data_IF_716701211422
#
_entry.id   IF_716701211422
#
_cell.length_a   1.000
_cell.length_b   1.000
_cell.length_c   1.000
_cell.angle_alpha   90.00
_cell.angle_beta   90.00
_cell.angle_gamma   90.00
#
_symmetry.space_group_name_H-M   'P 1'
#
loop_
_entity.id
_entity.type
_entity.pdbx_description
1 polymer ?
#
# COMPACT_ATOMS: atom_id res chain seq x y z
N UNK A 1 -23.06 -18.55 30.79
CA UNK A 1 -23.13 -19.51 30.86
C UNK A 1 -23.09 -19.96 29.11
N UNK A 2 -22.89 -20.84 28.25
CA UNK A 2 -22.68 -21.30 27.08
C UNK A 2 -24.17 -21.56 26.36
N UNK A 3 -24.26 -20.97 25.05
CA UNK A 3 -25.04 -21.13 24.50
C UNK A 3 -25.23 -22.34 24.02
N UNK A 4 -26.76 -23.42 24.28
CA UNK A 4 -27.10 -24.40 24.27
C UNK A 4 -27.22 -24.99 22.94
N UNK A 5 -26.90 -23.41 21.87
CA UNK A 5 -27.53 -24.21 20.40
C UNK A 5 -25.86 -24.46 19.82
N UNK A 6 -24.72 -24.07 20.23
CA UNK A 6 -23.15 -24.33 19.75
C UNK A 6 -23.14 -25.64 19.96
N UNK A 7 -22.41 -26.31 19.15
CA UNK A 7 -21.54 -27.11 18.77
C UNK A 7 -20.14 -26.90 18.44
N UNK A 8 -19.09 -27.03 19.23
CA UNK A 8 -17.57 -27.06 18.22
C UNK A 8 -17.26 -28.13 17.65
N UNK A 9 -17.00 -27.70 16.48
CA UNK A 9 -16.22 -28.87 15.81
C UNK A 9 -15.32 -29.65 16.20
N UNK A 10 -15.08 -30.80 15.84
CA UNK A 10 -14.11 -32.06 16.34
C UNK A 10 -12.69 -31.53 16.00
N UNK A 11 -12.15 -30.73 15.21
CA UNK A 11 -11.04 -30.79 14.49
C UNK A 11 -10.79 -29.17 14.25
N UNK A 12 -10.14 -28.36 14.48
CA UNK A 12 -9.58 -26.85 13.74
C UNK A 12 -8.08 -26.94 12.67
N UNK A 13 -8.67 -26.25 12.14
CA UNK A 13 -7.95 -25.98 11.05
C UNK A 13 -6.33 -24.69 11.88
N UNK A 14 -5.60 -25.05 11.29
CA UNK A 14 -4.41 -23.58 11.92
C UNK A 14 -4.64 -22.45 11.76
N UNK A 15 -5.58 -22.08 10.74
CA UNK A 15 -6.49 -20.72 10.60
C UNK A 15 -7.01 -20.83 11.00
N UNK A 16 -7.44 -21.30 11.46
CA UNK A 16 -9.43 -21.28 12.46
C UNK A 16 -9.00 -21.48 13.92
N UNK A 17 -7.72 -21.82 14.82
CA UNK A 17 -7.07 -21.49 15.96
C UNK A 17 -6.63 -20.21 15.99
N UNK A 18 -5.75 -19.25 14.90
CA UNK A 18 -5.65 -18.25 15.06
C UNK A 18 -6.51 -17.28 15.36
N UNK A 19 -7.63 -17.19 13.94
CA UNK A 19 -8.67 -16.83 14.30
C UNK A 19 -9.71 -16.68 15.42
N UNK A 20 -9.89 -17.50 15.75
CA UNK A 20 -10.79 -17.80 17.29
C UNK A 20 -9.78 -17.49 18.46
N UNK A 21 -8.56 -17.76 18.37
CA UNK A 21 -7.87 -16.78 19.67
C UNK A 21 -7.70 -15.34 19.42
N UNK A 22 -7.13 -14.82 17.79
CA UNK A 22 -7.46 -13.01 18.25
C UNK A 22 -8.95 -12.35 18.32
N UNK A 23 -9.71 -13.39 18.10
CA UNK A 23 -11.16 -13.45 18.19
C UNK A 23 -11.86 -12.75 20.09
N UNK A 24 -10.76 -14.12 20.32
CA UNK A 24 -11.33 -14.56 21.73
C UNK A 24 -10.13 -13.25 22.81
N UNK A 25 -8.96 -13.01 22.29
CA UNK A 25 -8.43 -11.78 23.00
C UNK A 25 -9.09 -10.38 22.50
N UNK A 26 -9.12 -10.36 21.28
CA UNK A 26 -10.35 -9.02 20.79
C UNK A 26 -11.28 -9.12 21.35
N UNK A 27 -12.13 -9.49 22.64
CA UNK A 27 -13.42 -9.42 23.10
C UNK A 27 -12.82 -9.74 25.05
N UNK A 28 -11.42 -10.15 25.19
CA UNK A 28 -11.22 -9.76 26.55
C UNK A 28 -11.46 -8.42 27.02
N UNK A 29 -11.75 -7.17 26.56
CA UNK A 29 -11.10 -6.04 27.03
C UNK A 29 -10.29 -4.86 27.44
N UNK A 30 -9.34 -5.66 26.97
CA UNK A 30 -7.71 -5.10 27.09
C UNK A 30 -7.98 -4.70 25.96
N UNK A 31 -8.27 -3.21 25.43
CA UNK A 31 -8.39 -2.44 24.28
C UNK A 31 -6.59 -2.14 24.03
N UNK A 32 -5.79 -2.33 24.97
CA UNK A 32 -4.36 -1.75 25.26
C UNK A 32 -3.99 -2.31 24.21
N UNK A 33 -2.80 -1.96 23.89
CA UNK A 33 -1.51 -2.98 23.20
C UNK A 33 -1.05 -3.73 23.62
N UNK A 34 -1.02 -5.24 23.14
CA UNK A 34 -0.13 -6.06 23.93
C UNK A 34 1.09 -5.80 24.32
N UNK A 35 1.73 -5.98 25.50
CA UNK A 35 3.46 -5.52 25.67
C UNK A 35 3.93 -7.05 25.49
N UNK A 36 5.46 -6.35 24.86
CA UNK A 36 6.26 -7.74 24.66
C UNK A 36 6.42 -8.63 26.12
N UNK A 37 5.90 -8.38 27.22
CA UNK A 37 6.22 -9.17 28.21
C UNK A 37 5.01 -10.20 28.40
N UNK A 38 4.07 -9.44 27.93
CA UNK A 38 2.66 -10.54 28.05
C UNK A 38 2.55 -11.69 26.59
N UNK A 39 3.43 -10.75 25.46
CA UNK A 39 3.13 -11.93 24.45
C UNK A 39 4.13 -13.07 24.41
N UNK A 40 5.23 -12.97 26.00
CA UNK A 40 6.43 -14.08 26.19
C UNK A 40 5.79 -14.47 27.21
N UNK A 41 4.58 -14.36 27.61
CA UNK A 41 3.80 -14.81 28.69
C UNK A 41 2.60 -15.98 28.03
N UNK A 42 2.01 -15.10 26.88
CA UNK A 42 0.88 -16.16 26.19
C UNK A 42 1.63 -17.38 25.78
N UNK A 43 3.04 -16.90 24.68
CA UNK A 43 3.91 -17.94 24.14
C UNK A 43 4.48 -19.38 25.25
N UNK A 44 4.55 -18.81 26.50
CA UNK A 44 5.32 -19.83 27.27
C UNK A 44 3.78 -21.05 27.93
N UNK A 45 2.97 -20.05 27.71
CA UNK A 45 1.27 -20.93 28.06
C UNK A 45 1.48 -21.64 26.88
N UNK A 46 1.35 -21.35 25.50
CA UNK A 46 0.98 -22.29 24.48
C UNK A 46 2.44 -23.31 24.36
N UNK A 47 3.05 -23.25 25.01
CA UNK A 47 4.56 -24.40 24.63
C UNK A 47 5.26 -23.79 23.37
N UNK A 48 5.30 -22.49 22.75
CA UNK A 48 6.31 -22.01 22.31
C UNK A 48 7.86 -21.49 22.46
N UNK A 49 8.68 -21.79 21.98
CA UNK A 49 9.61 -21.49 22.11
C UNK A 49 10.28 -20.33 21.46
N UNK A 50 10.92 -19.75 22.53
CA UNK A 50 11.07 -18.11 22.38
C UNK A 50 11.88 -18.05 21.26
N UNK A 51 13.13 -18.99 20.55
CA UNK A 51 13.44 -18.38 19.39
C UNK A 51 12.25 -18.63 17.74
N UNK A 52 11.25 -19.40 18.33
CA UNK A 52 10.48 -19.47 17.32
C UNK A 52 9.28 -18.33 17.38
N UNK A 53 9.52 -17.67 18.30
CA UNK A 53 8.72 -16.54 18.56
C UNK A 53 9.24 -15.03 17.82
N UNK A 54 10.55 -15.05 18.16
CA UNK A 54 11.69 -13.90 17.61
C UNK A 54 11.73 -14.44 16.24
N UNK A 55 11.90 -15.43 15.65
CA UNK A 55 11.25 -15.36 14.25
C UNK A 55 10.58 -15.33 13.33
N UNK A 56 9.11 -15.48 14.79
CA UNK A 56 7.89 -15.18 13.54
C UNK A 56 8.06 -13.52 13.66
N UNK A 57 8.16 -12.91 15.39
CA UNK A 57 8.34 -11.54 15.21
C UNK A 57 8.91 -10.78 13.76
N UNK A 58 10.20 -11.29 13.84
CA UNK A 58 11.14 -10.74 12.31
C UNK A 58 10.25 -11.03 11.13
N UNK A 59 9.61 -12.15 11.09
CA UNK A 59 8.57 -12.13 9.55
C UNK A 59 7.50 -11.31 9.84
N UNK A 60 6.74 -11.33 10.89
CA UNK A 60 6.09 -10.27 10.86
C UNK A 60 6.78 -8.52 10.64
N UNK A 61 7.53 -8.55 11.37
CA UNK A 61 8.30 -7.22 10.79
C UNK A 61 8.50 -6.96 9.60
N UNK A 62 9.19 -7.35 8.82
CA UNK A 62 9.21 -8.12 7.43
C UNK A 62 8.14 -7.74 6.67
N UNK A 63 6.95 -8.67 6.83
CA UNK A 63 5.69 -8.47 5.98
C UNK A 63 4.68 -6.88 6.04
N UNK A 64 4.76 -6.30 7.48
CA UNK A 64 4.63 -5.00 7.78
C UNK A 64 5.45 -4.31 7.05
N UNK A 65 6.41 -4.26 6.92
CA UNK A 65 7.63 -3.45 6.10
C UNK A 65 7.24 -3.17 4.46
N UNK A 66 6.86 -4.51 4.32
CA UNK A 66 6.37 -4.74 2.92
C UNK A 66 5.13 -4.46 2.48
N UNK A 67 3.95 -4.55 3.47
CA UNK A 67 2.56 -4.07 3.80
C UNK A 67 2.63 -2.32 2.94
N UNK A 68 2.74 -1.56 4.11
CA UNK A 68 3.79 -0.49 4.26
C UNK A 68 4.19 0.13 3.25
N UNK A 69 4.95 -0.70 2.70
CA UNK A 69 5.67 -0.12 0.88
C UNK A 69 4.92 -0.29 0.29
N UNK A 70 4.02 -1.21 -0.26
CA UNK A 70 2.64 -1.63 -1.18
C UNK A 70 1.73 0.01 -0.53
N UNK A 71 1.23 0.37 0.33
CA UNK A 71 0.19 0.82 0.92
C UNK A 71 0.94 2.51 -0.24
N UNK A 72 2.06 3.10 0.23
CA UNK A 72 3.14 4.32 -0.20
C UNK A 72 2.83 4.29 -1.55
N UNK A 73 3.34 2.97 -2.43
CA UNK A 73 3.17 2.70 -3.93
C UNK A 73 1.80 3.11 -4.37
N UNK A 74 0.97 2.80 -3.31
CA UNK A 74 -0.50 2.92 -3.91
C UNK A 74 -1.18 4.30 -3.59
N UNK A 75 -0.77 5.44 -3.31
CA UNK A 75 -0.46 6.34 -2.85
C UNK A 75 -0.14 6.87 -3.92
N UNK A 76 1.42 6.86 -4.08
CA UNK A 76 1.59 7.35 -4.98
C UNK A 76 1.31 7.44 -6.74
N UNK A 77 1.03 6.06 -7.29
CA UNK A 77 0.16 5.97 -7.77
C UNK A 77 -1.46 6.78 -8.21
N UNK A 78 -2.25 6.57 -7.44
CA UNK A 78 -3.08 7.68 -7.29
C UNK A 78 -3.33 9.46 -7.12
N UNK A 79 -1.87 9.97 -7.03
CA UNK A 79 -1.26 11.24 -6.71
C UNK A 79 -0.68 11.33 -8.33
N UNK A 80 -0.18 10.20 -9.06
CA UNK A 80 0.43 10.28 -9.74
C UNK A 80 -0.49 10.45 -11.08
N UNK A 81 -1.55 9.68 -11.20
CA UNK A 81 -3.04 9.82 -11.62
C UNK A 81 -3.90 10.96 -11.63
N UNK A 82 -3.52 11.10 -9.98
CA UNK A 82 -4.42 13.21 -10.17
C UNK A 82 -3.54 14.30 -11.01
N UNK A 83 -2.69 14.22 -11.02
CA UNK A 83 -1.54 15.32 -11.57
C UNK A 83 -1.22 15.21 -12.92
N UNK A 84 -1.69 14.43 -13.82
CA UNK A 84 -1.59 13.80 -15.17
C UNK A 84 -3.54 14.12 -15.09
N UNK A 85 -4.19 14.07 -14.40
CA UNK A 85 -5.31 14.40 -14.74
C UNK A 85 -5.73 16.01 -14.55
N UNK A 86 -5.08 16.69 -13.86
CA UNK A 86 -5.32 18.08 -13.70
C UNK A 86 -4.85 18.79 -14.94
N UNK A 87 -3.78 17.83 -15.43
CA UNK A 87 -2.86 18.41 -16.40
C UNK A 87 -3.33 18.44 -17.63
N UNK A 88 -3.82 17.09 -17.93
CA UNK A 88 -5.20 17.42 -18.96
C UNK A 88 -6.02 17.96 -19.20
N UNK A 89 -6.52 18.33 -18.11
CA UNK A 89 -7.83 19.22 -18.11
C UNK A 89 -7.20 20.84 -18.13
N UNK A 90 -6.43 21.05 -17.66
CA UNK A 90 -6.31 22.73 -18.09
C UNK A 90 -5.71 23.01 -19.24
N UNK A 91 -4.89 21.78 -20.27
CA UNK A 91 -4.61 21.59 -21.49
C UNK A 91 -6.23 21.61 -22.21
N UNK A 92 -6.86 20.34 -21.89
CA UNK A 92 -7.92 20.31 -22.87
C UNK A 92 -8.85 21.59 -22.89
N UNK A 93 -9.10 22.40 -21.19
CA UNK A 93 -10.53 23.65 -21.26
C UNK A 93 -9.16 25.19 -21.87
N UNK A 94 -7.84 24.93 -21.75
CA UNK A 94 -7.19 26.07 -22.79
C UNK A 94 -8.20 25.71 -24.38
N UNK A 95 -7.46 24.40 -24.74
CA UNK A 95 -8.01 24.19 -26.31
C UNK A 95 -9.46 24.70 -26.33
N UNK A 96 -10.22 24.23 -25.60
CA UNK A 96 -11.56 24.39 -25.73
C UNK A 96 -12.23 26.12 -25.73
N UNK A 97 -11.89 26.54 -25.07
CA UNK A 97 -11.92 28.16 -24.81
C UNK A 97 -11.50 28.95 -26.11
N UNK A 98 -10.33 28.44 -26.38
CA UNK A 98 -9.76 29.48 -27.54
C UNK A 98 -10.75 28.46 -29.04
N UNK A 99 -10.76 27.14 -29.45
CA UNK A 99 -12.40 26.74 -29.93
C UNK A 99 -13.26 27.40 -30.07
N UNK A 100 -13.72 28.11 -28.81
CA UNK A 100 -15.40 28.23 -28.94
C UNK A 100 -14.58 29.85 -29.15
N UNK A 101 -13.93 30.67 -28.50
CA UNK A 101 -13.91 31.77 -29.16
C UNK A 101 -13.20 32.48 -30.93
N UNK A 102 -12.07 31.52 -31.30
CA UNK A 102 -12.04 31.15 -32.88
C UNK A 102 -13.27 30.69 -33.63
N UNK A 103 -14.46 29.46 -33.28
CA UNK A 103 -15.58 28.66 -34.32
C UNK A 103 -16.31 28.99 -33.66
N UNK A 104 -16.77 29.43 -32.58
CA UNK A 104 -17.92 29.09 -31.91
C UNK A 104 -18.86 27.95 -31.79
N UNK A 105 -17.90 26.76 -31.73
CA UNK A 105 -18.56 25.37 -31.84
C UNK A 105 -16.90 24.36 -31.64
N UNK A 106 -17.57 23.50 -31.06
CA UNK A 106 -16.36 22.41 -30.79
C UNK A 106 -16.00 21.67 -32.30
N UNK A 107 -14.85 22.51 -32.86
CA UNK A 107 -14.37 21.61 -34.66
C UNK A 107 -13.49 21.03 -34.35
N UNK A 108 -12.22 20.83 -33.81
CA UNK A 108 -11.15 20.55 -34.37
C UNK A 108 -10.15 20.36 -32.56
N UNK A 109 -10.87 20.72 -31.53
CA UNK A 109 -10.35 20.36 -29.68
C UNK A 109 -10.81 18.90 -29.96
N UNK A 110 -11.48 18.06 -30.38
CA UNK A 110 -12.21 17.21 -30.22
C UNK A 110 -11.75 15.69 -30.54
N UNK A 111 -10.22 16.26 -31.53
CA UNK A 111 -9.25 15.45 -31.79
C UNK A 111 -8.05 15.66 -30.88
N UNK A 112 -7.53 16.47 -30.26
CA UNK A 112 -6.66 16.71 -29.44
C UNK A 112 -7.10 16.28 -27.85
N UNK A 113 -8.41 16.22 -27.90
CA UNK A 113 -8.89 15.63 -26.30
C UNK A 113 -8.83 14.05 -26.68
N UNK A 114 -9.38 13.53 -28.02
CA UNK A 114 -9.09 11.82 -28.01
C UNK A 114 -7.59 11.35 -27.96
N UNK A 115 -6.77 12.35 -28.36
CA UNK A 115 -5.71 11.92 -28.60
C UNK A 115 -4.97 12.23 -27.07
N UNK A 116 -4.94 12.74 -26.37
CA UNK A 116 -4.83 13.22 -24.61
C UNK A 116 -5.58 12.36 -23.99
N UNK A 117 -6.59 11.67 -24.33
CA UNK A 117 -7.86 11.24 -23.30
C UNK A 117 -7.44 9.73 -23.38
N UNK A 118 -6.90 9.10 -24.55
CA UNK A 118 -6.52 7.74 -24.38
C UNK A 118 -5.48 7.46 -23.96
N UNK A 119 -4.17 7.86 -23.55
CA UNK A 119 -3.28 7.09 -22.58
C UNK A 119 -3.34 7.76 -21.17
N UNK A 120 -4.04 8.59 -21.06
CA UNK A 120 -5.27 9.17 -19.63
C UNK A 120 -6.21 8.03 -19.04
N UNK A 121 -6.60 7.74 -19.92
CA UNK A 121 -7.53 6.54 -19.64
C UNK A 121 -6.87 4.88 -19.77
N UNK A 122 -5.79 4.98 -20.22
CA UNK A 122 -5.49 3.33 -20.08
C UNK A 122 -4.23 3.99 -18.53
N UNK A 123 -3.82 4.80 -18.08
CA UNK A 123 -3.15 4.77 -17.20
C UNK A 123 -4.31 4.65 -15.49
N UNK A 124 -5.18 5.49 -15.70
CA UNK A 124 -5.98 5.35 -15.16
C UNK A 124 -6.74 3.58 -14.85
N UNK A 125 -7.43 2.86 -15.99
CA UNK A 125 -7.04 1.64 -15.78
C UNK A 125 -6.25 0.70 -14.98
N UNK A 126 -5.16 1.13 -15.46
CA UNK A 126 -3.80 0.48 -14.89
C UNK A 126 -3.62 0.81 -13.06
N UNK A 127 -4.07 1.80 -12.72
CA UNK A 127 -3.76 2.34 -11.29
C UNK A 127 -5.15 1.83 -10.51
N UNK A 128 -6.19 1.33 -11.10
CA UNK A 128 -7.17 0.58 -10.06
C UNK A 128 -7.11 -0.89 -10.86
N UNK A 129 -6.22 -1.46 -11.32
CA UNK A 129 -6.51 -2.72 -11.44
C UNK A 129 -4.59 -3.00 -10.20
N UNK A 130 -5.35 -3.10 -9.24
CA UNK A 130 -4.20 -3.39 -8.02
C UNK A 130 -3.92 -4.74 -7.90
N UNK A 131 -3.54 -5.40 -8.76
CA UNK A 131 -4.11 -7.31 -8.88
C UNK A 131 -2.84 -7.52 -10.14
N UNK A 132 -1.60 -8.36 -10.52
CA UNK A 132 -1.70 -9.46 -11.32
C UNK A 132 0.00 -9.03 -11.93
N UNK A 133 0.97 -9.31 -12.51
CA UNK A 133 2.35 -8.93 -13.43
C UNK A 133 2.22 -8.11 -13.22
N UNK A 134 2.01 -7.34 -13.86
CA UNK A 134 1.85 -5.94 -14.34
C UNK A 134 1.92 -4.89 -12.26
N UNK A 135 1.11 -5.26 -11.75
CA UNK A 135 1.58 -4.33 -10.40
C UNK A 135 2.47 -5.14 -10.05
N UNK A 136 2.90 -6.26 -10.06
CA UNK A 136 4.18 -6.47 -9.22
C UNK A 136 5.13 -5.84 -9.30
N UNK A 137 5.42 -5.85 -11.35
CA UNK A 137 6.88 -5.56 -11.84
C UNK A 137 6.50 -3.98 -11.94
N UNK A 138 5.57 -3.40 -11.88
CA UNK A 138 5.64 -1.47 -11.18
C UNK A 138 6.39 -1.48 -10.00
N UNK A 139 5.34 -1.95 -8.75
CA UNK A 139 5.85 -1.77 -7.57
C UNK A 139 7.21 -2.20 -7.45
N UNK A 140 7.98 -3.11 -7.68
CA UNK A 140 9.32 -3.80 -7.76
C UNK A 140 10.44 -3.05 -8.54
N UNK A 141 9.78 -1.96 -9.72
CA UNK A 141 10.71 -0.75 -10.40
C UNK A 141 10.48 0.14 -9.46
N UNK A 142 9.67 0.65 -9.15
CA UNK A 142 9.19 1.82 -7.70
C UNK A 142 10.38 1.60 -6.59
N UNK A 143 10.05 0.60 -6.02
CA UNK A 143 10.86 0.01 -4.66
C UNK A 143 12.54 -0.29 -5.07
N UNK A 144 12.90 -0.76 -5.47
CA UNK A 144 14.77 -0.12 -6.63
C UNK A 144 14.43 1.86 -6.69
N UNK A 145 13.58 2.47 -7.12
CA UNK A 145 13.83 3.63 -7.02
C UNK A 145 13.80 4.27 -6.02
N UNK A 146 12.91 3.89 -5.21
CA UNK A 146 13.12 4.98 -3.75
C UNK A 146 14.22 4.20 -2.60
N UNK A 147 14.57 3.05 -2.96
CA UNK A 147 16.00 2.64 -1.84
C UNK A 147 17.46 3.08 -2.54
N UNK A 148 17.47 3.43 -4.17
CA UNK A 148 18.43 4.32 -4.69
C UNK A 148 18.41 5.60 -4.18
N UNK A 149 16.96 6.29 -4.02
CA UNK A 149 17.02 7.70 -4.05
C UNK A 149 17.51 7.69 -1.94
N UNK A 150 17.04 7.07 -1.09
CA UNK A 150 17.40 6.93 0.21
C UNK A 150 18.79 6.88 0.22
N UNK A 151 19.53 5.42 -0.65
CA UNK A 151 21.25 5.18 -0.78
C UNK A 151 21.85 7.12 -0.94
N UNK A 152 21.40 7.33 -1.87
CA UNK A 152 21.91 8.57 -2.45
C UNK A 152 21.86 9.53 -1.50
N UNK A 153 20.87 10.01 -1.00
CA UNK A 153 20.55 11.50 -0.16
C UNK A 153 21.28 10.85 1.29
N UNK A 154 22.07 9.30 1.76
CA UNK A 154 22.49 9.33 2.91
C UNK A 154 24.15 9.56 2.49
N UNK A 155 24.56 8.66 1.30
CA UNK A 155 25.65 8.92 1.14
C UNK A 155 26.36 10.83 0.72
N UNK A 156 25.30 11.16 0.38
CA UNK A 156 25.55 13.23 -0.14
C UNK A 156 25.62 13.63 1.53
N UNK A 157 24.71 13.02 2.44
CA UNK A 157 25.02 13.55 4.02
C UNK A 157 26.24 13.65 4.44
N UNK A 158 26.55 12.05 4.09
CA UNK A 158 27.84 11.92 5.14
C UNK A 158 28.95 12.32 3.96
N UNK A 159 29.38 12.78 2.79
CA UNK A 159 30.24 13.43 1.80
C UNK A 159 30.23 14.78 2.20
N UNK A 160 28.61 15.39 2.43
CA UNK A 160 29.18 16.73 2.99
C UNK A 160 29.30 17.09 4.90
N UNK A 161 29.26 16.24 4.99
CA UNK A 161 29.44 16.48 6.65
C UNK A 161 31.29 15.94 6.54
N UNK A 162 31.78 15.31 5.98
CA UNK A 162 32.99 15.25 5.63
C UNK A 162 33.93 16.35 4.52
N UNK A 163 33.29 16.92 4.00
CA UNK A 163 34.02 18.57 3.47
C UNK A 163 33.65 19.74 4.30
N UNK A 164 32.76 19.60 5.87
CA UNK A 164 31.92 20.64 6.16
C UNK A 164 33.29 20.91 8.08
N UNK A 165 34.92 19.58 7.70
CA UNK A 165 35.87 19.82 8.24
C UNK A 165 36.79 20.07 7.72
#
# INVERSE_FOLDING_TARGET
MPNPDFFPPQSYSQEDVQEILYLAISRQGDKGEITRQQLLEIADDLAIEVKDLEAAEKDWQESKMLSYKRQEFDRFRREELKNKTVRYLIINSFFIIINLISAGTISWAIYLLLLMGLPLSLSAWKTFQNQGIAYEEAFKRWKIKEEMKESFTNLWTQVKKFLQF
#
